data_IF_159169952483
#
_entry.id   IF_159169952483
#
_cell.length_a   1.000
_cell.length_b   1.000
_cell.length_c   1.000
_cell.angle_alpha   90.00
_cell.angle_beta   90.00
_cell.angle_gamma   90.00
#
_symmetry.space_group_name_H-M   'P 1'
#
loop_
_entity.id
_entity.type
_entity.pdbx_description
1 polymer ?
#
# COMPACT_ATOMS: atom_id res chain seq x y z
N UNK A 1 15.74 19.04 4.66
CA UNK A 1 14.18 18.55 5.19
C UNK A 1 14.28 17.15 5.77
N UNK A 2 13.99 16.86 7.08
CA UNK A 2 13.40 15.31 7.55
C UNK A 2 12.07 15.17 7.20
N UNK A 3 11.52 14.53 6.67
CA UNK A 3 10.32 13.92 6.36
C UNK A 3 10.09 13.47 8.26
N UNK A 4 9.23 14.28 9.02
CA UNK A 4 9.00 13.23 10.59
C UNK A 4 8.42 12.10 10.56
N UNK A 5 8.35 11.19 9.42
CA UNK A 5 7.82 10.08 9.81
C UNK A 5 8.87 8.96 8.91
N UNK A 6 9.85 8.97 8.29
CA UNK A 6 11.17 8.24 7.28
C UNK A 6 12.37 8.05 8.59
N UNK A 7 11.73 7.08 8.55
CA UNK A 7 13.34 6.27 9.41
C UNK A 7 14.65 5.83 9.11
N UNK A 8 14.36 5.77 7.29
CA UNK A 8 15.28 5.41 6.61
C UNK A 8 15.32 5.18 4.99
N UNK A 9 16.05 5.61 3.96
CA UNK A 9 15.71 5.06 2.94
C UNK A 9 16.68 4.03 2.05
N UNK A 10 16.18 3.25 1.41
CA UNK A 10 17.55 2.37 0.95
C UNK A 10 16.40 1.79 -0.76
N UNK A 11 18.05 1.50 -1.40
CA UNK A 11 17.34 0.39 -3.16
C UNK A 11 17.42 -0.80 -2.64
N UNK A 12 16.26 -0.86 -3.33
CA UNK A 12 16.02 -2.42 -3.80
C UNK A 12 15.72 -2.81 -5.17
N UNK A 13 15.73 -3.93 -5.36
CA UNK A 13 15.08 -4.07 -7.22
C UNK A 13 14.38 -4.80 -6.81
N UNK A 14 13.20 -4.15 -8.13
CA UNK A 14 12.08 -5.18 -7.79
C UNK A 14 11.78 -6.50 -8.48
N UNK A 15 11.32 -7.53 -7.95
CA UNK A 15 11.86 -9.12 -8.59
C UNK A 15 11.09 -9.27 -9.60
N UNK A 16 9.60 -8.30 -9.78
CA UNK A 16 9.06 -9.02 -10.70
C UNK A 16 9.73 -8.56 -12.32
N UNK A 17 10.17 -6.67 -12.04
CA UNK A 17 10.35 -6.17 -13.63
C UNK A 17 12.08 -6.03 -13.47
N UNK A 18 12.61 -6.47 -12.54
CA UNK A 18 14.01 -6.61 -12.88
C UNK A 18 14.30 -4.86 -12.25
N UNK A 19 13.77 -3.64 -11.92
CA UNK A 19 14.01 -2.72 -11.94
C UNK A 19 14.91 -1.91 -10.38
N UNK A 20 15.36 -1.11 -10.55
CA UNK A 20 15.91 -0.25 -9.08
C UNK A 20 14.85 0.44 -8.91
N UNK A 21 14.24 0.12 -7.29
CA UNK A 21 13.39 0.45 -6.53
C UNK A 21 13.94 1.24 -5.62
N UNK A 22 13.11 2.64 -5.10
CA UNK A 22 14.01 3.14 -3.82
C UNK A 22 12.90 2.52 -2.46
N UNK A 23 13.44 1.73 -1.89
CA UNK A 23 12.33 1.73 -0.43
C UNK A 23 12.83 2.67 0.76
N UNK A 24 11.34 3.20 1.18
CA UNK A 24 11.31 4.01 2.01
C UNK A 24 10.38 3.62 2.98
N UNK A 25 11.71 3.31 4.21
CA UNK A 25 11.04 2.72 5.34
C UNK A 25 10.67 4.28 6.53
N UNK A 26 9.51 3.83 6.75
CA UNK A 26 8.63 4.66 7.96
C UNK A 26 7.97 4.09 8.93
N UNK A 27 7.80 4.35 10.13
CA UNK A 27 7.29 4.25 11.17
C UNK A 27 6.00 3.55 11.26
N UNK A 28 4.77 4.21 10.16
CA UNK A 28 3.39 3.59 10.14
C UNK A 28 3.56 4.49 8.64
N UNK A 29 2.08 3.52 8.44
CA UNK A 29 1.59 4.12 7.03
C UNK A 29 0.22 4.73 7.53
N UNK A 30 0.16 5.88 6.73
CA UNK A 30 -1.29 6.73 6.53
C UNK A 30 -1.56 6.97 5.27
N UNK A 31 -2.79 6.97 5.07
CA UNK A 31 -3.74 7.06 3.97
C UNK A 31 -3.27 8.51 3.47
N UNK A 32 -3.17 8.32 2.07
CA UNK A 32 -2.79 9.83 1.16
C UNK A 32 -3.93 10.84 1.65
N UNK A 33 -4.99 10.61 1.58
CA UNK A 33 -5.85 11.91 2.12
C UNK A 33 -5.96 12.06 3.32
N UNK A 34 -5.28 11.63 4.26
CA UNK A 34 -4.73 12.02 6.06
C UNK A 34 -3.29 12.86 5.70
N UNK A 35 -2.62 12.52 5.09
CA UNK A 35 -0.78 13.00 4.53
C UNK A 35 -1.50 14.52 4.33
N UNK A 36 -0.60 15.09 4.93
CA UNK A 36 -0.50 16.71 4.77
C UNK A 36 0.77 16.61 3.16
N UNK A 37 0.51 17.55 2.34
CA UNK A 37 1.83 17.71 0.93
C UNK A 37 3.00 17.44 1.35
N UNK A 38 3.34 18.02 2.35
CA UNK A 38 4.51 17.75 2.98
C UNK A 38 4.98 16.54 3.37
N UNK A 39 4.44 16.03 4.02
CA UNK A 39 4.56 14.67 4.30
C UNK A 39 4.70 13.72 3.54
N UNK A 40 3.96 14.07 1.94
CA UNK A 40 3.85 12.72 1.22
C UNK A 40 4.88 12.23 0.74
N UNK A 41 5.11 11.04 0.64
CA UNK A 41 6.32 10.30 0.16
C UNK A 41 5.72 10.14 -1.43
N UNK A 42 6.18 11.00 -2.75
CA UNK A 42 6.63 10.86 -3.95
C UNK A 42 6.25 9.05 -4.56
N UNK A 43 5.71 8.88 -5.07
CA UNK A 43 5.58 7.39 -6.17
C UNK A 43 6.74 6.99 -6.90
N UNK A 44 7.27 8.03 -7.70
CA UNK A 44 8.58 8.27 -8.25
C UNK A 44 9.03 8.93 -7.98
N UNK A 45 10.89 8.67 -7.97
CA UNK A 45 12.06 9.86 -7.73
C UNK A 45 12.90 9.52 -8.68
N UNK A 46 13.24 10.65 -9.48
CA UNK A 46 13.98 10.34 -10.63
C UNK A 46 14.04 9.07 -11.87
N UNK A 47 12.53 8.52 -12.20
CA UNK A 47 12.38 7.73 -12.66
C UNK A 47 12.36 6.29 -11.98
N UNK A 48 12.49 6.14 -10.78
CA UNK A 48 12.70 4.88 -10.01
C UNK A 48 11.84 5.18 -9.28
N UNK A 49 10.70 3.94 -9.41
CA UNK A 49 9.54 3.39 -8.39
C UNK A 49 9.97 3.32 -6.62
N UNK A 50 8.76 4.38 -6.21
CA UNK A 50 8.97 4.81 -4.71
C UNK A 50 8.13 3.01 -4.20
N UNK A 51 8.47 2.62 -3.44
CA UNK A 51 7.98 1.40 -2.37
C UNK A 51 7.96 1.98 -1.29
N UNK A 52 6.89 2.01 0.08
CA UNK A 52 6.89 2.48 1.04
C UNK A 52 6.69 1.08 2.30
N UNK A 53 7.31 1.10 3.04
CA UNK A 53 7.58 -0.12 3.72
C UNK A 53 7.13 0.42 5.48
N UNK A 54 6.43 0.09 6.12
CA UNK A 54 6.45 0.09 7.80
C UNK A 54 6.84 -1.01 8.11
N UNK A 55 7.68 -0.08 9.56
CA UNK A 55 8.57 -1.34 10.01
C UNK A 55 7.45 -2.26 10.87
N UNK A 56 6.08 -1.82 10.99
CA UNK A 56 4.95 -2.50 11.48
C UNK A 56 3.96 -2.72 10.54
N UNK A 57 4.22 -3.77 9.81
CA UNK A 57 3.05 -4.52 8.62
C UNK A 57 2.24 -5.31 9.28
N UNK A 58 1.20 -5.47 10.31
CA UNK A 58 0.26 -6.34 9.80
C UNK A 58 -0.96 -5.86 8.56
N UNK A 59 -0.19 -5.67 7.52
CA UNK A 59 -1.72 -6.09 6.44
C UNK A 59 -2.56 -5.02 6.67
N UNK A 60 -2.28 -4.00 6.29
CA UNK A 60 -3.63 -3.20 5.13
C UNK A 60 -3.00 -3.25 3.42
N UNK A 61 -3.39 -4.65 3.24
CA UNK A 61 -4.36 -4.95 1.79
C UNK A 61 -5.32 -3.96 1.56
N UNK A 62 -5.30 -3.07 1.03
CA UNK A 62 -6.57 -2.06 0.41
C UNK A 62 -7.23 -3.31 -0.75
N UNK A 63 -7.79 -4.46 0.05
CA UNK A 63 -8.94 -5.24 -0.85
C UNK A 63 -10.17 -4.42 -1.20
N UNK A 64 -10.04 -3.69 -2.03
CA UNK A 64 -11.41 -3.19 -1.74
C UNK A 64 -12.76 -3.55 -2.40
N UNK A 65 -13.47 -4.49 -1.70
CA UNK A 65 -14.26 -5.31 -1.64
C UNK A 65 -15.77 -5.17 -3.11
N UNK A 66 -15.46 -6.20 -3.55
CA UNK A 66 -16.34 -6.53 -4.58
C UNK A 66 -17.25 -7.53 -3.76
N UNK A 67 -18.24 -6.32 -3.24
CA UNK A 67 -19.13 -7.34 -2.52
C UNK A 67 -19.90 -8.05 -3.95
N UNK A 68 -20.01 -8.85 -4.12
CA UNK A 68 -21.20 -9.56 -5.18
C UNK A 68 -22.52 -10.63 -4.23
N UNK A 69 -23.69 -9.90 -3.74
CA UNK A 69 -24.23 -10.31 -2.63
C UNK A 69 -24.89 -10.95 -4.03
N UNK A 70 -24.84 -12.34 -3.60
CA UNK A 70 -26.02 -13.26 -4.31
C UNK A 70 -26.91 -13.79 -3.32
N UNK A 71 -27.85 -13.50 -2.63
CA UNK A 71 -29.01 -13.99 -2.04
C UNK A 71 -30.12 -14.04 -3.58
N UNK A 72 -30.34 -15.28 -3.63
CA UNK A 72 -31.48 -15.70 -3.12
C UNK A 72 -31.81 -17.08 -2.81
N UNK A 73 -32.21 -16.97 -1.24
CA UNK A 73 -33.39 -18.21 -1.05
C UNK A 73 -34.66 -18.00 -2.21
N UNK A 74 -34.90 -18.75 -2.96
CA UNK A 74 -36.36 -19.63 -1.99
C UNK A 74 -36.37 -21.51 -1.94
N UNK A 75 -37.07 -21.46 -1.09
CA UNK A 75 -37.59 -23.20 -1.18
C UNK A 75 -38.40 -23.65 -2.32
N UNK A 76 -37.96 -24.83 -2.06
CA UNK A 76 -39.31 -25.78 -1.92
C UNK A 76 -38.82 -27.35 -2.14
N UNK A 77 -39.75 -28.29 -1.57
CA UNK A 77 -39.22 -29.51 -0.96
C UNK A 77 -39.64 -30.69 -2.58
N UNK A 78 -38.68 -31.71 -1.97
CA UNK A 78 -39.30 -33.10 -2.64
C UNK A 78 -38.06 -34.51 -2.51
N UNK A 79 -37.88 -35.31 -1.89
CA UNK A 79 -39.28 -36.55 -2.02
C UNK A 79 -39.72 -37.08 -0.84
#
# INVERSE_FOLDING_TARGET
MALPHVTGVGTGRDEDSGEDVIVVFVTHKVPLDRLRPEDVVPSEVEGLSVRVLAMADDGDDDEPGSGSGSEPEPETGTA
#
